data_IF_611131798433
#
_entry.id   IF_611131798433
#
_cell.length_a   1.000
_cell.length_b   1.000
_cell.length_c   1.000
_cell.angle_alpha   90.00
_cell.angle_beta   90.00
_cell.angle_gamma   90.00
#
_symmetry.space_group_name_H-M   'P 1'
#
loop_
_entity.id
_entity.type
_entity.pdbx_description
1 polymer ?
#
# COMPACT_ATOMS: atom_id res chain seq x y z
N UNK A 1 24.85 35.08 26.78
CA UNK A 1 23.71 34.10 26.86
C UNK A 1 22.41 35.00 26.71
N UNK A 2 22.06 35.86 27.80
CA UNK A 2 20.84 36.04 27.39
C UNK A 2 20.48 37.03 26.66
N UNK A 3 21.19 37.54 25.61
CA UNK A 3 20.66 38.32 24.38
C UNK A 3 19.94 37.27 23.46
N UNK A 4 20.77 36.29 23.45
CA UNK A 4 20.54 34.99 22.55
C UNK A 4 19.40 34.14 22.88
N UNK A 5 19.33 34.24 23.74
CA UNK A 5 18.54 33.20 23.78
C UNK A 5 16.93 34.71 23.98
N UNK A 6 16.71 35.74 24.04
CA UNK A 6 14.96 36.17 23.85
C UNK A 6 15.23 36.99 22.38
N UNK A 7 16.46 36.81 21.65
CA UNK A 7 16.40 37.05 20.49
C UNK A 7 16.77 36.07 19.23
N UNK A 8 17.17 35.22 19.60
CA UNK A 8 17.23 33.96 18.81
C UNK A 8 19.35 34.18 18.28
N UNK A 9 19.44 32.66 17.44
CA UNK A 9 21.06 32.90 16.93
C UNK A 9 21.53 32.46 18.20
N UNK A 10 21.32 31.48 19.10
CA UNK A 10 22.43 30.76 19.61
C UNK A 10 23.46 29.53 19.08
N UNK A 11 23.82 29.14 19.17
CA UNK A 11 24.63 27.93 18.65
C UNK A 11 23.97 26.41 18.31
N UNK A 12 23.23 26.36 19.07
CA UNK A 12 22.09 25.29 19.06
C UNK A 12 21.35 25.56 18.26
N UNK A 13 20.49 26.82 17.94
CA UNK A 13 19.35 27.23 16.90
C UNK A 13 20.16 26.82 15.76
N UNK A 14 21.43 27.26 15.18
CA UNK A 14 21.95 27.00 13.91
C UNK A 14 22.03 25.16 14.00
N UNK A 15 22.53 23.91 15.00
CA UNK A 15 22.68 23.05 14.87
C UNK A 15 20.90 22.64 14.74
N UNK A 16 20.17 23.09 15.08
CA UNK A 16 18.87 22.28 15.05
C UNK A 16 18.13 22.75 13.93
N UNK A 17 18.51 23.82 13.22
CA UNK A 17 18.06 24.13 12.20
C UNK A 17 18.72 23.36 10.62
N UNK A 18 20.14 23.10 10.96
CA UNK A 18 21.10 22.15 10.23
C UNK A 18 20.12 20.77 10.10
N UNK A 19 19.72 20.19 11.44
CA UNK A 19 19.11 19.21 11.48
C UNK A 19 17.99 19.22 10.37
N UNK A 20 17.14 19.85 10.93
CA UNK A 20 15.76 20.27 9.88
C UNK A 20 15.87 20.09 8.93
N UNK A 21 16.93 21.06 7.98
CA UNK A 21 17.18 20.98 6.68
C UNK A 21 17.41 19.49 5.84
N UNK A 22 18.38 19.31 7.27
CA UNK A 22 19.06 17.58 6.43
C UNK A 22 17.32 16.41 6.91
N UNK A 23 16.80 16.96 7.57
CA UNK A 23 15.45 15.95 7.33
C UNK A 23 14.79 16.16 6.29
N UNK A 24 14.63 17.34 6.29
CA UNK A 24 13.97 17.87 4.91
C UNK A 24 14.42 17.44 3.44
N UNK A 25 15.84 17.09 3.36
CA UNK A 25 16.65 16.49 2.05
C UNK A 25 16.27 15.35 1.75
N UNK A 26 16.04 14.13 3.28
CA UNK A 26 16.14 12.84 3.55
C UNK A 26 14.24 12.50 3.00
N UNK A 27 13.25 13.91 3.20
CA UNK A 27 12.08 13.79 2.62
C UNK A 27 12.05 13.85 1.61
N UNK A 28 12.80 14.41 0.24
CA UNK A 28 12.54 14.76 -0.90
C UNK A 28 13.33 13.89 -1.55
N UNK A 29 13.91 13.50 -0.96
CA UNK A 29 15.20 12.50 -1.44
C UNK A 29 14.60 10.70 -1.73
N UNK A 30 13.37 10.38 -0.45
CA UNK A 30 12.61 9.43 -0.36
C UNK A 30 11.48 9.60 -1.50
N UNK A 31 11.03 10.51 -1.48
CA UNK A 31 9.58 10.74 -2.41
C UNK A 31 10.17 10.85 -3.82
N UNK A 32 11.51 11.20 -4.18
CA UNK A 32 12.06 11.47 -5.67
C UNK A 32 12.53 9.99 -6.09
N UNK A 33 13.31 9.29 -4.95
CA UNK A 33 13.76 7.66 -5.64
C UNK A 33 13.16 6.82 -6.47
N UNK A 34 11.89 6.93 -6.33
CA UNK A 34 10.75 5.99 -6.98
C UNK A 34 10.55 6.36 -8.17
N UNK A 35 10.48 7.74 -9.02
CA UNK A 35 10.47 8.50 -9.49
C UNK A 35 11.69 8.35 -10.73
N UNK A 36 12.96 8.36 -10.28
CA UNK A 36 14.27 8.37 -10.62
C UNK A 36 14.60 7.39 -11.30
N UNK A 37 14.82 6.57 -10.42
CA UNK A 37 15.21 5.24 -10.26
C UNK A 37 14.16 4.58 -10.80
N UNK A 38 13.15 3.98 -10.44
CA UNK A 38 12.25 3.01 -11.01
C UNK A 38 11.27 3.12 -11.99
N UNK A 39 11.28 4.12 -12.91
CA UNK A 39 10.13 4.89 -13.22
C UNK A 39 8.88 4.53 -14.01
N UNK A 40 8.24 4.62 -12.46
CA UNK A 40 7.23 4.14 -11.96
C UNK A 40 6.26 4.98 -12.72
N UNK A 41 5.13 4.39 -13.73
CA UNK A 41 4.35 5.15 -14.23
C UNK A 41 3.47 6.01 -13.52
N UNK A 42 3.41 7.28 -13.58
CA UNK A 42 2.59 8.21 -12.73
C UNK A 42 1.17 7.66 -13.08
N UNK A 43 0.66 6.74 -11.85
CA UNK A 43 -0.58 6.64 -11.33
C UNK A 43 -1.39 7.75 -10.96
N UNK A 44 -3.01 7.99 -12.50
CA UNK A 44 -3.06 9.29 -12.30
C UNK A 44 -4.47 9.08 -11.01
N UNK A 45 -4.41 8.11 -9.80
CA UNK A 45 -5.05 7.83 -9.31
C UNK A 45 -4.88 8.48 -7.99
N UNK A 46 -5.59 8.97 -6.98
CA UNK A 46 -5.99 10.02 -5.64
C UNK A 46 -5.12 9.49 -5.07
N UNK A 47 -4.28 9.01 -4.97
CA UNK A 47 -2.92 8.02 -3.58
C UNK A 47 -1.79 8.71 -3.83
N UNK A 48 -1.30 9.08 -4.80
CA UNK A 48 -0.52 9.86 -5.29
C UNK A 48 -0.09 11.66 -4.58
N UNK A 49 -0.94 11.69 -4.47
CA UNK A 49 -1.38 13.51 -4.14
C UNK A 49 -1.11 13.44 -2.17
N UNK A 50 -1.39 12.45 -1.26
CA UNK A 50 -0.75 11.84 0.01
C UNK A 50 0.54 12.24 0.29
N UNK A 51 1.22 11.59 -0.17
CA UNK A 51 2.67 11.57 0.06
C UNK A 51 3.52 13.36 -0.51
N UNK A 52 2.88 13.75 -1.77
CA UNK A 52 3.06 15.19 -1.63
C UNK A 52 2.48 16.38 -0.76
N UNK A 53 1.46 15.92 -0.41
CA UNK A 53 0.71 16.74 0.66
C UNK A 53 1.69 17.11 1.86
N UNK A 54 1.64 15.66 2.01
CA UNK A 54 3.20 15.22 3.73
C UNK A 54 3.84 16.07 3.43
N UNK A 55 4.94 16.00 2.64
CA UNK A 55 6.26 16.87 2.14
C UNK A 55 5.32 18.06 2.57
N UNK A 56 4.34 18.78 1.82
CA UNK A 56 4.25 20.22 1.88
C UNK A 56 4.03 20.82 3.23
N UNK A 57 3.28 19.64 3.92
CA UNK A 57 2.86 20.08 5.34
C UNK A 57 4.20 20.27 6.69
N UNK A 58 5.14 18.85 5.49
CA UNK A 58 6.34 18.36 6.36
C UNK A 58 7.44 19.79 6.69
N UNK A 59 7.36 20.41 5.40
CA UNK A 59 8.28 21.94 4.92
C UNK A 59 7.36 23.24 5.93
N UNK A 60 6.20 23.11 6.10
CA UNK A 60 5.81 24.25 6.85
C UNK A 60 5.28 24.45 8.09
N UNK A 61 5.33 22.86 8.63
CA UNK A 61 5.22 22.85 9.77
C UNK A 61 6.59 23.64 10.43
N UNK A 62 8.19 22.72 9.71
CA UNK A 62 9.02 22.73 10.32
C UNK A 62 9.80 24.17 9.98
N UNK A 63 8.91 25.14 9.05
CA UNK A 63 9.14 26.63 8.37
C UNK A 63 8.72 27.44 9.76
N UNK A 64 7.40 27.01 9.80
CA UNK A 64 6.60 27.63 10.96
C UNK A 64 7.29 27.64 12.13
N UNK A 65 8.19 26.27 12.96
CA UNK A 65 8.64 26.57 14.07
C UNK A 65 9.83 27.22 13.93
N UNK A 66 10.66 27.43 13.09
CA UNK A 66 11.69 28.37 13.25
C UNK A 66 11.78 29.88 13.20
N UNK A 67 10.63 30.29 12.65
CA UNK A 67 9.94 31.69 12.73
C UNK A 67 9.30 31.92 13.69
N UNK A 68 8.05 31.14 13.97
CA UNK A 68 7.32 31.31 15.12
C UNK A 68 8.27 31.75 16.78
N UNK A 69 9.17 30.66 16.83
CA UNK A 69 10.08 30.50 18.15
C UNK A 69 11.31 31.45 18.36
N UNK A 70 11.06 32.34 17.02
CA UNK A 70 12.27 33.22 16.78
C UNK A 70 14.05 32.29 16.82
N UNK A 71 13.73 31.32 16.01
CA UNK A 71 15.44 31.29 15.83
C UNK A 71 16.42 31.75 15.21
N UNK A 72 16.01 33.00 14.23
CA UNK A 72 16.33 33.77 13.75
C UNK A 72 16.31 34.75 14.09
N UNK A 73 17.42 35.97 14.05
CA UNK A 73 17.04 37.40 14.42
C UNK A 73 16.44 38.24 13.27
N UNK A 74 14.93 38.25 12.79
CA UNK A 74 14.03 38.66 11.98
C UNK A 74 13.63 40.18 12.53
N UNK A 75 14.17 41.28 11.81
CA UNK A 75 13.35 42.54 12.53
C UNK A 75 11.99 42.46 11.69
N UNK A 76 11.19 42.24 12.21
CA UNK A 76 9.46 42.57 12.16
C UNK A 76 9.46 43.85 11.57
N UNK A 77 9.05 44.06 10.03
CA UNK A 77 8.62 45.01 9.17
C UNK A 77 7.44 44.55 8.32
N UNK A 78 6.93 43.65 7.98
CA UNK A 78 6.39 42.88 7.02
C UNK A 78 5.75 41.97 7.35
N UNK A 79 3.92 41.93 7.16
CA UNK A 79 2.76 41.64 7.13
C UNK A 79 3.04 40.01 7.28
N UNK A 80 3.96 39.29 6.27
CA UNK A 80 4.35 38.38 6.45
C UNK A 80 5.34 37.72 7.57
N UNK A 81 5.72 38.56 8.70
CA UNK A 81 6.26 38.65 9.93
C UNK A 81 5.43 38.50 11.15
N UNK A 82 3.95 38.62 10.81
CA UNK A 82 2.79 37.97 11.47
C UNK A 82 2.83 36.63 12.22
N UNK A 83 2.97 36.74 13.90
CA UNK A 83 2.93 35.69 14.58
C UNK A 83 2.04 35.14 13.74
N UNK A 84 0.42 35.21 13.71
CA UNK A 84 -0.38 35.10 13.14
C UNK A 84 -0.49 33.80 11.92
N UNK A 85 0.08 34.26 11.07
CA UNK A 85 0.48 33.98 9.71
C UNK A 85 1.11 32.41 10.37
N UNK A 86 2.82 32.70 10.82
CA UNK A 86 3.32 31.48 11.20
C UNK A 86 2.54 30.94 12.41
N UNK A 87 2.54 30.93 13.16
CA UNK A 87 1.75 30.21 14.87
C UNK A 87 0.75 29.67 14.65
N UNK A 88 -0.29 30.24 13.70
CA UNK A 88 -1.62 29.99 13.49
C UNK A 88 -1.52 29.03 12.82
N UNK A 89 -1.85 29.92 11.55
CA UNK A 89 -2.06 29.38 9.70
C UNK A 89 -0.94 28.28 9.54
N UNK A 90 0.19 28.55 9.68
CA UNK A 90 1.06 27.97 9.00
C UNK A 90 1.89 26.62 9.80
N UNK A 91 1.60 26.48 10.99
CA UNK A 91 1.79 25.53 12.17
C UNK A 91 0.79 24.78 12.32
N UNK A 92 -0.46 25.44 12.51
CA UNK A 92 -1.80 24.60 13.07
C UNK A 92 -2.65 24.42 11.40
N UNK A 93 -3.07 24.76 10.69
CA UNK A 93 -3.52 24.20 9.56
C UNK A 93 -2.90 23.48 8.31
N UNK A 94 -1.77 24.06 8.07
CA UNK A 94 -0.86 23.38 6.91
C UNK A 94 -0.11 22.80 7.45
N UNK A 95 0.46 23.03 8.69
CA UNK A 95 1.72 21.65 9.20
C UNK A 95 0.88 20.87 9.91
N UNK A 96 1.18 21.29 11.13
CA UNK A 96 0.67 19.72 12.34
C UNK A 96 -0.66 19.01 11.52
N UNK A 97 -1.95 20.15 11.45
CA UNK A 97 -3.48 19.86 11.36
C UNK A 97 -3.58 18.83 10.47
N UNK A 98 -2.51 19.58 8.98
CA UNK A 98 -3.05 19.01 7.71
C UNK A 98 -1.42 17.46 7.88
N UNK A 99 -0.09 17.47 8.86
CA UNK A 99 0.03 15.87 8.31
C UNK A 99 -1.22 14.75 9.31
N UNK A 100 -1.70 15.01 10.19
CA UNK A 100 -2.22 14.14 11.13
C UNK A 100 -3.81 14.12 10.58
N UNK A 101 -4.47 14.94 9.53
CA UNK A 101 -5.01 14.62 9.12
C UNK A 101 -5.08 13.58 7.40
N UNK A 102 -3.93 14.19 7.04
CA UNK A 102 -3.12 13.04 6.08
C UNK A 102 -3.05 11.94 6.77
N UNK A 103 -3.08 11.26 7.79
CA UNK A 103 -3.07 9.97 9.03
C UNK A 103 -4.24 9.59 8.86
N UNK A 104 -5.02 10.47 9.46
CA UNK A 104 -6.75 9.82 9.89
C UNK A 104 -7.54 9.42 8.82
N UNK A 105 -7.23 10.49 7.65
CA UNK A 105 -7.87 9.97 5.80
C UNK A 105 -6.86 8.45 5.70
N UNK A 106 -5.83 7.90 5.78
CA UNK A 106 -5.28 7.13 5.83
C UNK A 106 -5.84 5.57 6.36
N UNK A 107 -5.82 5.97 7.94
CA UNK A 107 -6.42 5.26 8.75
C UNK A 107 -7.88 5.03 8.67
N UNK A 108 -8.68 5.85 8.06
CA UNK A 108 -10.22 5.49 7.91
C UNK A 108 -9.96 4.45 6.38
N UNK A 109 -9.27 5.03 5.75
CA UNK A 109 -9.45 4.49 4.16
C UNK A 109 -8.87 2.40 4.61
N UNK A 110 -7.85 2.53 5.50
CA UNK A 110 -7.83 0.98 6.22
C UNK A 110 -8.80 0.53 6.27
N UNK A 111 -9.64 1.45 7.30
CA UNK A 111 -10.73 1.19 8.10
C UNK A 111 -11.73 0.16 7.11
N UNK A 112 -11.79 1.32 6.24
CA UNK A 112 -13.27 0.78 5.55
C UNK A 112 -12.61 -0.76 4.69
N UNK A 113 -11.38 -0.65 3.80
CA UNK A 113 -11.05 -2.02 3.46
C UNK A 113 -11.32 -3.07 3.91
N UNK A 114 -10.49 -2.93 5.31
CA UNK A 114 -9.98 -3.93 6.20
C UNK A 114 -11.40 -4.52 7.18
N UNK A 115 -11.50 -3.60 8.21
CA UNK A 115 -13.08 -3.70 8.89
C UNK A 115 -13.96 -3.89 8.17
N UNK A 116 -14.68 -2.67 7.59
CA UNK A 116 -15.81 -2.61 6.72
C UNK A 116 -16.25 -3.63 5.08
N UNK A 117 -14.82 -4.41 4.51
CA UNK A 117 -14.61 -5.11 3.03
C UNK A 117 -15.62 -4.24 2.26
N UNK A 118 -14.92 -3.03 2.31
CA UNK A 118 -15.76 -2.12 1.19
C UNK A 118 -14.67 -0.87 1.06
N UNK A 119 -15.07 -0.45 -0.67
CA UNK A 119 -14.26 1.12 -0.50
C UNK A 119 -14.68 2.24 0.39
N UNK A 120 -13.81 2.70 1.29
CA UNK A 120 -14.23 4.32 1.72
C UNK A 120 -15.86 4.74 0.57
N UNK A 121 -16.59 5.52 1.78
CA UNK A 121 -17.87 5.83 1.01
C UNK A 121 -16.82 7.05 0.12
N UNK A 122 -16.43 8.14 0.94
CA UNK A 122 -16.03 9.11 0.47
C UNK A 122 -14.16 9.48 0.02
N UNK A 123 -13.92 9.54 -1.49
CA UNK A 123 -12.84 10.18 -1.50
C UNK A 123 -11.84 10.44 -1.02
N UNK A 124 -10.58 9.96 -0.80
CA UNK A 124 -9.58 10.98 -0.19
C UNK A 124 -9.49 12.38 -0.14
N UNK A 125 -9.68 12.89 -1.66
CA UNK A 125 -9.48 14.57 -1.41
C UNK A 125 -10.47 15.34 -1.31
N UNK A 126 -11.65 14.18 -1.05
CA UNK A 126 -12.57 15.20 -0.31
C UNK A 126 -12.83 15.03 0.79
N UNK A 127 -12.48 13.86 1.69
CA UNK A 127 -12.55 13.92 3.14
C UNK A 127 -11.47 14.38 3.62
N UNK A 128 -10.15 14.83 3.54
CA UNK A 128 -9.23 15.50 3.65
C UNK A 128 -9.08 17.38 4.19
N UNK A 129 -10.03 17.45 2.57
CA UNK A 129 -10.02 19.20 3.33
C UNK A 129 -11.46 18.60 4.52
N UNK A 130 -12.24 18.43 4.31
CA UNK A 130 -13.60 17.81 5.40
C UNK A 130 -13.20 17.72 6.89
N UNK A 131 -11.71 17.05 6.90
CA UNK A 131 -11.55 16.79 8.15
C UNK A 131 -10.43 17.62 8.61
N UNK A 132 -10.02 18.55 7.65
CA UNK A 132 -8.76 19.83 7.78
C UNK A 132 -9.82 21.19 8.26
N UNK A 133 -11.70 21.36 8.43
CA UNK A 133 -12.17 22.74 8.66
C UNK A 133 -12.17 22.71 10.23
N UNK A 134 -12.30 21.85 10.98
CA UNK A 134 -11.96 22.49 12.20
C UNK A 134 -10.61 22.89 12.80
N UNK A 135 -9.78 22.51 11.98
CA UNK A 135 -8.34 23.48 12.42
C UNK A 135 -8.53 24.84 12.00
N UNK A 136 -8.96 25.20 10.37
CA UNK A 136 -8.85 26.37 9.60
C UNK A 136 -10.20 27.06 10.25
N UNK A 137 -11.28 26.51 10.96
CA UNK A 137 -12.42 27.34 11.63
C UNK A 137 -11.69 27.94 13.29
N UNK A 138 -10.85 26.77 13.69
CA UNK A 138 -10.14 27.07 14.71
C UNK A 138 -8.82 28.72 14.95
N UNK A 139 -8.03 28.24 13.53
CA UNK A 139 -7.03 29.37 12.89
C UNK A 139 -7.64 30.53 13.16
N UNK A 140 -9.23 30.35 12.11
CA UNK A 140 -9.93 31.84 11.60
C UNK A 140 -10.12 32.61 13.04
N UNK A 141 -10.97 31.57 14.07
CA UNK A 141 -11.13 32.28 15.65
C UNK A 141 -10.11 32.80 16.39
N UNK A 142 -9.42 32.26 16.27
CA UNK A 142 -7.97 32.73 16.88
C UNK A 142 -7.73 34.13 16.23
N UNK A 143 -7.37 33.80 14.86
CA UNK A 143 -7.20 35.26 13.94
C UNK A 143 -7.84 36.37 14.23
N UNK A 144 -9.53 36.08 14.44
CA UNK A 144 -10.31 37.16 14.63
C UNK A 144 -10.05 37.28 16.06
N UNK A 145 -10.06 36.67 17.11
CA UNK A 145 -10.03 37.31 18.75
C UNK A 145 -8.37 38.15 18.95
N UNK A 146 -7.20 37.54 18.11
CA UNK A 146 -6.23 38.02 18.33
C UNK A 146 -5.68 38.06 19.67
N UNK A 147 -5.10 36.78 19.92
CA UNK A 147 -4.45 36.48 21.63
C UNK A 147 -3.41 36.33 21.65
N UNK A 148 -3.02 36.59 20.67
CA UNK A 148 -1.03 36.28 20.73
C UNK A 148 -0.17 37.50 21.28
N UNK A 149 0.29 37.55 22.00
CA UNK A 149 1.58 38.68 22.37
C UNK A 149 2.83 38.83 21.25
N UNK A 150 3.51 40.04 21.77
CA UNK A 150 4.63 39.96 20.78
C UNK A 150 5.90 38.72 19.94
N UNK A 151 6.06 38.10 21.36
CA UNK A 151 6.75 37.14 21.37
C UNK A 151 5.88 35.78 20.38
N UNK A 152 5.04 35.67 19.93
CA UNK A 152 4.12 34.57 19.65
C UNK A 152 3.52 33.90 20.51
N UNK A 153 3.44 33.81 21.58
CA UNK A 153 2.51 33.17 22.68
C UNK A 153 1.57 33.40 23.00
N UNK A 154 0.71 32.41 22.95
CA UNK A 154 -0.80 32.45 23.43
C UNK A 154 -0.53 32.50 25.11
N UNK A 155 -2.08 32.86 25.87
CA UNK A 155 -2.42 32.63 27.41
C UNK A 155 -2.97 31.67 27.33
N UNK A 156 -2.81 31.02 28.37
CA UNK A 156 -2.97 28.92 28.88
C UNK A 156 -5.01 29.06 28.18
N UNK A 157 -5.41 29.66 28.52
CA UNK A 157 -7.02 30.07 28.31
C UNK A 157 -7.24 30.11 26.93
N UNK A 158 -6.85 29.81 25.64
CA UNK A 158 -6.24 29.99 23.97
C UNK A 158 -6.04 28.64 24.20
N UNK A 159 -5.12 28.22 25.01
CA UNK A 159 -3.51 26.84 24.60
C UNK A 159 -4.71 25.92 24.73
N UNK A 160 -5.31 25.50 26.02
CA UNK A 160 -6.51 24.76 26.05
C UNK A 160 -7.17 23.83 25.16
N UNK A 161 -7.80 24.79 24.40
CA UNK A 161 -9.18 24.36 23.60
C UNK A 161 -8.09 24.05 22.52
N UNK A 162 -6.34 24.56 22.14
CA UNK A 162 -6.16 24.17 20.95
C UNK A 162 -5.48 22.98 21.07
N UNK A 163 -4.98 22.32 22.37
CA UNK A 163 -5.10 20.96 22.68
C UNK A 163 -5.70 20.28 22.58
N UNK A 164 -6.96 21.01 23.10
CA UNK A 164 -7.76 19.51 22.92
C UNK A 164 -8.37 19.00 21.46
N UNK A 165 -8.59 19.95 20.75
CA UNK A 165 -8.25 19.60 19.52
C UNK A 165 -6.92 18.92 18.40
N UNK A 166 -5.52 19.03 18.90
CA UNK A 166 -4.68 17.56 18.82
C UNK A 166 -4.95 16.32 19.38
N UNK A 167 -5.54 16.81 20.46
CA UNK A 167 -5.66 15.03 21.43
C UNK A 167 -6.74 14.64 20.51
N UNK A 168 -7.94 15.70 20.48
CA UNK A 168 -9.09 14.31 19.78
C UNK A 168 -8.47 13.99 18.51
N UNK A 169 -7.77 14.53 17.51
CA UNK A 169 -6.88 14.24 16.50
C UNK A 169 -6.35 12.19 16.70
N UNK A 170 -5.11 12.69 17.57
CA UNK A 170 -4.82 11.64 17.84
C UNK A 170 -5.58 10.48 18.47
N UNK A 171 -6.62 10.75 19.20
CA UNK A 171 -7.63 10.11 19.70
C UNK A 171 -8.27 9.10 18.33
N UNK A 172 -8.83 9.68 17.62
CA UNK A 172 -9.54 9.14 16.49
C UNK A 172 -8.60 8.61 15.82
N UNK A 173 -7.32 8.64 15.49
CA UNK A 173 -6.40 7.57 14.97
C UNK A 173 -6.08 6.61 15.65
N UNK A 174 -6.23 6.74 17.27
CA UNK A 174 -6.49 5.58 18.25
C UNK A 174 -7.42 4.21 18.01
N UNK A 175 -8.77 5.17 17.80
CA UNK A 175 -9.79 4.48 17.29
C UNK A 175 -10.03 3.67 16.43
N UNK A 176 -9.49 4.17 15.20
CA UNK A 176 -9.66 3.54 13.86
C UNK A 176 -8.47 2.44 13.75
N UNK A 177 -7.40 2.51 14.47
CA UNK A 177 -6.12 1.76 13.85
C UNK A 177 -6.36 0.63 15.58
N UNK A 178 -6.88 1.04 16.62
CA UNK A 178 -7.27 -0.15 17.36
C UNK A 178 -8.62 -1.17 16.66
N UNK A 179 -9.26 -0.46 15.85
CA UNK A 179 -10.43 -1.09 15.49
C UNK A 179 -10.28 -2.35 14.37
N UNK A 180 -8.65 -2.15 13.93
CA UNK A 180 -8.11 -2.80 12.91
C UNK A 180 -7.04 -3.85 13.24
N UNK A 181 -7.02 -3.60 14.98
CA UNK A 181 -5.83 -4.45 15.47
C UNK A 181 -5.94 -6.28 15.61
N UNK A 182 -7.00 -6.65 15.38
CA UNK A 182 -7.05 -7.81 15.26
C UNK A 182 -7.22 -8.58 13.49
N UNK A 183 -7.00 -8.08 12.61
CA UNK A 183 -6.47 -8.09 11.24
C UNK A 183 -5.09 -8.38 11.10
N UNK A 184 -4.63 -9.91 11.14
CA UNK A 184 -3.21 -10.24 10.13
C UNK A 184 -2.85 -9.58 9.07
N UNK A 185 -2.11 -8.11 8.98
CA UNK A 185 -1.96 -7.80 8.16
C UNK A 185 -0.80 -8.37 7.75
N UNK A 186 -0.60 -8.77 5.97
CA UNK A 186 0.37 -9.55 6.17
C UNK A 186 2.00 -8.40 5.80
N UNK A 187 1.74 -6.91 6.28
CA UNK A 187 2.72 -5.69 6.05
C UNK A 187 2.44 -5.56 7.27
N UNK A 188 4.33 -5.20 7.80
CA UNK A 188 3.81 -3.98 9.59
C UNK A 188 3.18 -2.47 9.38
N UNK A 189 1.84 -2.75 8.41
CA UNK A 189 1.59 -0.81 8.27
C UNK A 189 0.52 -0.71 9.56
N UNK A 190 0.00 -2.03 10.26
CA UNK A 190 -0.83 -1.74 11.86
C UNK A 190 0.38 -1.17 12.37
N UNK A 191 1.61 -1.46 12.65
CA UNK A 191 2.64 -1.04 13.54
C UNK A 191 3.20 -0.30 12.78
N UNK A 192 3.13 0.58 11.51
CA UNK A 192 3.68 2.06 11.20
C UNK A 192 2.46 2.24 11.72
N UNK A 193 1.45 2.34 12.05
CA UNK A 193 -0.14 3.53 12.25
C UNK A 193 0.18 3.89 13.79
N UNK A 194 0.66 2.69 14.52
CA UNK A 194 1.11 2.75 15.89
C UNK A 194 1.98 3.41 16.47
N UNK A 195 3.09 3.22 15.32
CA UNK A 195 4.45 4.39 15.30
C UNK A 195 4.22 5.68 15.44
N UNK A 196 3.78 5.51 13.98
CA UNK A 196 2.61 7.02 14.06
C UNK A 196 1.92 7.95 15.38
N UNK A 197 1.19 7.21 15.71
CA UNK A 197 0.17 7.50 16.95
C UNK A 197 1.18 7.98 17.91
N UNK A 198 2.21 7.16 18.33
CA UNK A 198 3.24 6.98 19.63
C UNK A 198 4.01 8.35 19.22
N UNK A 199 4.82 8.81 17.99
CA UNK A 199 5.07 9.97 17.66
C UNK A 199 4.84 11.20 17.86
N UNK A 200 3.14 11.27 17.52
CA UNK A 200 2.22 12.22 17.11
C UNK A 200 1.94 12.66 18.96
N UNK A 201 2.04 11.58 19.50
CA UNK A 201 1.35 11.84 21.14
C UNK A 201 2.77 12.55 21.68
N UNK A 202 3.51 11.83 21.72
CA UNK A 202 5.45 12.38 22.34
C UNK A 202 5.37 13.66 21.74
N UNK A 203 5.33 13.55 20.59
CA UNK A 203 5.16 15.39 20.28
C UNK A 203 4.94 16.62 20.52
N UNK A 204 3.39 16.50 20.92
CA UNK A 204 2.27 16.85 22.17
C UNK A 204 2.69 16.86 23.37
N UNK A 205 2.74 15.79 23.86
CA UNK A 205 3.82 15.87 24.84
C UNK A 205 5.24 16.65 25.24
N UNK A 206 6.09 16.39 24.21
CA UNK A 206 7.14 17.33 24.36
C UNK A 206 6.66 18.81 24.06
N UNK A 207 5.96 19.50 23.39
CA UNK A 207 5.31 20.91 23.02
C UNK A 207 4.67 21.11 24.69
N UNK A 208 3.76 20.57 25.07
CA UNK A 208 3.02 20.61 26.25
C UNK A 208 4.39 21.06 27.89
N UNK A 209 5.29 20.38 27.85
CA UNK A 209 6.32 20.03 28.49
C UNK A 209 7.19 21.85 28.32
N UNK A 210 7.45 21.87 27.19
CA UNK A 210 7.87 23.27 26.71
C UNK A 210 7.49 24.80 27.08
N UNK A 211 5.67 24.20 26.95
CA UNK A 211 5.15 25.29 26.75
C UNK A 211 4.92 25.75 28.75
N UNK A 212 4.75 24.84 29.52
CA UNK A 212 4.65 24.76 31.08
C UNK A 212 6.02 25.42 31.57
N UNK A 213 7.16 24.57 31.00
CA UNK A 213 8.49 25.26 31.45
C UNK A 213 8.54 26.09 31.35
N UNK A 214 8.37 26.94 29.91
CA UNK A 214 8.42 28.33 29.54
C UNK A 214 7.97 29.37 30.44
N UNK A 215 6.42 28.79 30.49
CA UNK A 215 5.81 29.60 31.50
C UNK A 215 6.00 30.16 32.76
N UNK A 216 6.40 28.76 33.50
CA UNK A 216 6.81 29.00 34.54
C UNK A 216 8.20 29.87 34.98
N UNK A 217 9.09 29.11 34.12
CA UNK A 217 10.41 29.99 34.57
C UNK A 217 10.87 31.10 33.32
N UNK A 218 10.07 31.99 33.17
CA UNK A 218 10.61 33.10 32.47
C UNK A 218 11.41 33.87 32.01
N UNK A 219 12.86 33.32 33.38
CA UNK A 219 13.96 34.19 33.74
C UNK A 219 15.19 33.45 33.75
N UNK A 220 14.65 32.00 33.29
CA UNK A 220 15.63 31.37 33.16
C UNK A 220 16.00 30.74 31.37
N UNK A 221 16.88 31.75 31.35
CA UNK A 221 17.36 31.97 29.81
C UNK A 221 17.90 30.60 29.00
N UNK A 222 18.35 29.49 29.70
CA UNK A 222 18.99 28.54 29.25
C UNK A 222 17.90 27.45 28.74
N UNK A 223 16.73 27.30 29.88
CA UNK A 223 15.73 26.93 29.86
C UNK A 223 14.99 26.89 28.59
N UNK A 224 14.88 28.17 28.30
CA UNK A 224 14.10 28.76 26.93
C UNK A 224 15.03 28.05 25.66
N UNK A 225 16.41 28.29 25.76
CA UNK A 225 17.07 28.03 24.44
C UNK A 225 17.20 26.24 24.19
N UNK A 226 16.96 25.52 25.37
CA UNK A 226 16.85 24.22 25.60
C UNK A 226 15.21 23.59 25.30
N UNK A 227 14.52 24.43 25.77
CA UNK A 227 12.64 23.98 25.12
C UNK A 227 12.55 24.01 23.23
N UNK A 228 13.31 25.78 22.88
CA UNK A 228 13.42 25.62 21.24
C UNK A 228 13.68 24.76 20.86
N UNK A 229 15.32 24.61 21.00
CA UNK A 229 16.17 23.20 20.79
C UNK A 229 15.32 22.04 20.25
N UNK A 230 14.47 21.67 21.62
CA UNK A 230 14.07 20.21 21.87
C UNK A 230 12.65 20.26 20.93
N UNK A 231 12.12 21.54 20.98
CA UNK A 231 10.84 21.93 19.77
C UNK A 231 11.07 21.33 18.32
N UNK A 232 12.32 22.12 17.85
CA UNK A 232 12.05 21.72 16.12
C UNK A 232 12.88 20.06 15.95
N UNK A 233 13.69 19.82 16.65
CA UNK A 233 14.71 18.17 17.09
C UNK A 233 12.96 17.39 16.88
N UNK A 234 12.00 17.51 18.07
CA UNK A 234 11.31 16.52 17.99
C UNK A 234 10.18 17.11 16.58
N UNK A 235 10.18 17.55 16.19
CA UNK A 235 9.35 18.10 14.94
C UNK A 235 9.98 17.53 13.75
N UNK A 236 11.16 17.60 13.52
CA UNK A 236 11.83 16.90 12.58
C UNK A 236 11.57 15.55 12.73
N UNK A 237 12.07 14.74 14.06
CA UNK A 237 11.88 13.33 14.15
C UNK A 237 10.55 13.41 13.70
N UNK A 238 9.94 13.82 14.33
CA UNK A 238 8.14 13.33 13.75
C UNK A 238 7.65 13.96 12.23
N UNK A 239 8.23 14.07 11.40
CA UNK A 239 7.93 14.64 9.85
C UNK A 239 8.77 13.46 9.39
N UNK A 240 10.05 13.01 9.78
CA UNK A 240 10.49 11.84 9.53
C UNK A 240 9.71 10.52 9.24
N UNK A 241 9.22 10.50 10.99
CA UNK A 241 8.40 8.77 11.20
C UNK A 241 7.38 9.18 10.56
N UNK A 242 6.58 10.40 10.70
CA UNK A 242 5.18 10.40 9.51
C UNK A 242 5.52 10.20 8.00
N UNK A 243 6.47 10.98 7.57
CA UNK A 243 6.36 10.53 5.96
C UNK A 243 7.15 8.87 5.76
N UNK A 244 8.54 8.29 6.25
CA UNK A 244 8.40 6.99 6.89
C UNK A 244 7.60 6.14 6.59
N UNK A 245 6.85 6.19 7.49
CA UNK A 245 5.22 5.70 7.62
C UNK A 245 4.28 5.51 6.52
N UNK A 246 4.01 6.68 5.73
CA UNK A 246 3.58 7.05 4.74
C UNK A 246 3.93 6.53 3.53
N UNK A 247 5.17 6.25 3.52
CA UNK A 247 5.81 5.89 1.87
C UNK A 247 5.62 4.49 2.00
N UNK A 248 4.99 3.69 2.75
CA UNK A 248 5.16 2.32 2.67
C UNK A 248 3.99 1.65 2.15
N UNK A 249 3.28 1.74 1.20
CA UNK A 249 1.93 1.42 1.03
C UNK A 249 1.38 0.92 -0.35
N UNK A 250 1.96 2.45 -1.27
CA UNK A 250 1.32 2.10 -2.42
C UNK A 250 2.61 1.76 -3.46
N UNK A 251 3.74 1.92 -2.85
CA UNK A 251 4.70 2.09 -4.01
C UNK A 251 5.64 1.00 -3.92
N UNK A 252 5.74 0.45 -2.77
CA UNK A 252 6.32 -0.89 -2.37
C UNK A 252 5.78 -1.99 -2.64
N UNK A 253 4.14 -1.86 -2.62
CA UNK A 253 3.73 -3.13 -3.58
C UNK A 253 3.67 -2.93 -4.75
N UNK A 254 3.95 -1.86 -5.43
CA UNK A 254 3.99 -2.20 -7.19
C UNK A 254 5.68 -2.30 -7.50
N UNK A 255 6.57 -1.99 -5.47
CA UNK A 255 7.88 -2.36 -6.20
C UNK A 255 8.11 -3.89 -5.52
N UNK A 256 7.57 -4.27 -5.10
CA UNK A 256 8.44 -5.35 -4.25
C UNK A 256 6.97 -6.73 -4.89
N UNK A 257 6.37 -6.16 -5.56
CA UNK A 257 5.85 -7.19 -6.89
C UNK A 257 6.55 -7.18 -8.19
N UNK A 258 7.68 -6.19 -8.24
CA UNK A 258 8.69 -6.26 -9.35
C UNK A 258 10.13 -6.38 -8.91
N UNK A 259 10.13 -6.71 -7.24
CA UNK A 259 11.87 -6.36 -7.05
C UNK A 259 12.06 -7.81 -6.22
N UNK A 260 11.33 -8.88 -6.33
CA UNK A 260 11.61 -10.27 -6.15
C UNK A 260 11.99 -10.25 -7.81
N UNK A 261 12.99 -10.64 -8.03
CA UNK A 261 13.79 -10.73 -9.29
C UNK A 261 12.47 -10.72 -10.33
N UNK A 262 13.17 -10.43 -12.17
CA UNK A 262 12.01 -10.80 -13.23
C UNK A 262 11.86 -12.48 -13.32
N UNK A 263 11.38 -12.96 -12.22
CA UNK A 263 9.87 -14.14 -13.06
C UNK A 263 8.83 -13.17 -13.51
N UNK A 264 8.83 -13.07 -14.30
CA UNK A 264 7.80 -12.61 -15.22
C UNK A 264 6.52 -13.06 -14.78
N UNK A 265 5.84 -12.75 -13.41
CA UNK A 265 5.17 -13.26 -13.30
C UNK A 265 3.24 -12.59 -13.92
N UNK A 266 3.51 -13.78 -14.72
CA UNK A 266 2.45 -13.87 -15.67
C UNK A 266 0.92 -13.56 -15.37
N UNK A 267 0.83 -12.96 -14.49
CA UNK A 267 -0.80 -13.06 -13.45
C UNK A 267 -0.61 -12.57 -12.30
N UNK A 268 -1.68 -11.41 -12.07
CA UNK A 268 -1.67 -11.33 -10.59
C UNK A 268 -1.78 -12.31 -9.39
N UNK A 269 -2.25 -13.38 -10.12
CA UNK A 269 -2.97 -14.06 -9.16
C UNK A 269 -1.74 -15.37 -8.72
N UNK A 270 -0.57 -15.28 -9.65
CA UNK A 270 0.73 -15.71 -8.76
C UNK A 270 1.38 -14.49 -7.83
N UNK A 271 1.27 -13.64 -8.11
CA UNK A 271 1.55 -12.32 -7.16
C UNK A 271 0.76 -11.94 -5.80
N UNK A 272 -0.44 -12.65 -5.95
CA UNK A 272 -0.72 -12.74 -4.94
C UNK A 272 -0.85 -13.89 -4.02
N UNK A 273 0.44 -14.90 -4.04
CA UNK A 273 0.62 -16.19 -3.79
C UNK A 273 -0.47 -16.84 -3.77
N UNK A 274 -1.66 -16.81 -4.87
CA UNK A 274 -2.50 -18.43 -5.50
C UNK A 274 -1.77 -19.01 -5.80
N UNK A 275 -1.62 -20.28 -5.46
CA UNK A 275 -0.80 -21.66 -5.56
C UNK A 275 -1.28 -21.70 -7.05
N UNK A 276 -0.10 -22.08 -7.99
CA UNK A 276 -0.81 -22.16 -9.28
C UNK A 276 -0.96 -23.96 -8.93
N UNK A 277 -2.42 -24.07 -9.04
CA UNK A 277 -3.09 -25.15 -9.04
C UNK A 277 -2.29 -26.60 -9.96
N UNK A 278 -1.05 -26.40 -10.25
CA UNK A 278 0.20 -27.36 -10.92
C UNK A 278 0.81 -27.95 -9.76
N UNK A 279 0.77 -27.57 -8.51
CA UNK A 279 1.61 -28.29 -7.28
C UNK A 279 0.85 -29.15 -6.68
N UNK A 280 -0.20 -29.87 -7.12
CA UNK A 280 -0.85 -30.94 -6.94
C UNK A 280 -0.75 -31.87 -8.15
N UNK A 281 0.35 -32.22 -8.39
CA UNK A 281 0.68 -33.66 -9.18
C UNK A 281 -0.15 -35.18 -9.12
N UNK A 282 -1.39 -34.77 -9.37
CA UNK A 282 -2.24 -35.90 -9.35
C UNK A 282 -2.95 -35.86 -10.82
N UNK A 283 -2.36 -36.49 -11.48
CA UNK A 283 -3.66 -37.71 -12.57
C UNK A 283 -4.40 -36.65 -13.26
N UNK A 284 -4.15 -35.29 -14.27
CA UNK A 284 -5.30 -35.35 -14.96
C UNK A 284 -5.09 -36.34 -16.15
N UNK A 285 -6.07 -36.96 -16.49
CA UNK A 285 -6.12 -37.48 -17.31
C UNK A 285 -6.45 -36.82 -18.44
N UNK A 286 -5.75 -37.40 -20.07
CA UNK A 286 -5.86 -36.62 -20.88
C UNK A 286 -6.93 -36.90 -21.70
N UNK A 287 -8.17 -35.91 -21.15
CA UNK A 287 -9.36 -35.11 -21.86
C UNK A 287 -9.14 -34.65 -23.05
N UNK A 288 -9.44 -36.10 -24.05
CA UNK A 288 -9.81 -35.75 -25.61
C UNK A 288 -10.95 -34.56 -25.47
N UNK A 289 -10.43 -33.03 -25.58
CA UNK A 289 -11.67 -32.15 -26.27
C UNK A 289 -12.11 -32.41 -26.76
N UNK A 290 -13.37 -32.72 -26.76
CA UNK A 290 -14.38 -32.37 -28.01
C UNK A 290 -14.86 -30.56 -28.14
N UNK A 291 -14.63 -30.73 -29.90
CA UNK A 291 -14.92 -29.55 -30.25
C UNK A 291 -16.62 -28.96 -30.16
N UNK A 292 -17.33 -29.79 -30.18
CA UNK A 292 -18.95 -29.01 -29.63
C UNK A 292 -19.41 -29.10 -28.20
N UNK A 293 -18.21 -29.47 -27.08
CA UNK A 293 -18.26 -29.16 -25.88
C UNK A 293 -18.27 -27.00 -25.84
N UNK A 294 -19.65 -26.94 -24.93
CA UNK A 294 -19.24 -24.91 -24.53
C UNK A 294 -18.27 -24.77 -24.46
N UNK A 295 -17.83 -23.40 -25.34
CA UNK A 295 -16.44 -22.90 -24.79
C UNK A 295 -16.10 -22.70 -23.33
N UNK A 296 -17.22 -22.49 -22.49
CA UNK A 296 -16.54 -22.03 -21.20
C UNK A 296 -16.43 -23.39 -20.59
N UNK A 297 -16.78 -24.52 -20.93
CA UNK A 297 -16.11 -25.35 -20.12
C UNK A 297 -14.53 -25.95 -20.56
N UNK A 298 -14.74 -25.81 -21.91
CA UNK A 298 -12.96 -25.83 -22.21
C UNK A 298 -12.25 -24.78 -21.97
N UNK A 299 -12.74 -23.72 -21.57
CA UNK A 299 -11.90 -22.48 -20.89
C UNK A 299 -11.49 -22.85 -19.72
N UNK A 300 -11.77 -23.86 -18.72
CA UNK A 300 -11.16 -24.44 -17.38
C UNK A 300 -9.86 -24.95 -17.46
N UNK A 301 -9.86 -25.93 -18.64
CA UNK A 301 -8.54 -26.53 -18.86
C UNK A 301 -7.50 -25.43 -19.52
N UNK A 302 -6.33 -25.40 -18.24
CA UNK A 302 -5.45 -24.65 -18.40
C UNK A 302 -4.39 -24.75 -19.93
N UNK A 303 -4.85 -26.01 -20.53
CA UNK A 303 -3.90 -25.90 -21.79
C UNK A 303 -4.63 -25.34 -23.14
N UNK A 304 -5.90 -25.68 -22.99
CA UNK A 304 -6.69 -25.09 -23.50
C UNK A 304 -6.64 -23.83 -23.77
N UNK A 305 -6.71 -22.91 -22.69
CA UNK A 305 -7.33 -21.64 -22.22
C UNK A 305 -6.06 -20.89 -22.91
N UNK A 306 -4.44 -21.79 -22.47
CA UNK A 306 -3.13 -21.05 -23.06
C UNK A 306 -3.01 -21.22 -24.80
N UNK A 307 -3.27 -22.07 -25.17
CA UNK A 307 -3.45 -22.21 -26.97
C UNK A 307 -4.37 -21.31 -27.37
N UNK A 308 -5.66 -20.94 -26.97
CA UNK A 308 -6.77 -20.47 -27.29
C UNK A 308 -6.62 -18.71 -27.16
N UNK A 309 -5.80 -18.51 -25.87
CA UNK A 309 -5.19 -17.29 -25.15
C UNK A 309 -3.84 -16.69 -26.71
N UNK A 310 -3.12 -17.73 -27.14
CA UNK A 310 -1.90 -17.40 -27.87
C UNK A 310 -2.62 -16.79 -29.21
N UNK A 311 -3.79 -17.48 -29.98
CA UNK A 311 -4.44 -17.42 -31.08
C UNK A 311 -5.24 -15.81 -30.53
N UNK A 312 -6.01 -15.26 -29.61
CA UNK A 312 -6.35 -14.51 -29.32
C UNK A 312 -5.57 -13.06 -29.29
N UNK A 313 -4.23 -13.21 -29.01
CA UNK A 313 -3.76 -12.10 -28.90
C UNK A 313 -2.85 -12.27 -30.66
N UNK A 314 -2.88 -13.16 -31.67
CA UNK A 314 -2.55 -12.84 -32.30
C UNK A 314 -3.78 -12.36 -33.54
N UNK A 315 -4.71 -12.48 -32.90
CA UNK A 315 -5.96 -11.47 -33.37
C UNK A 315 -6.16 -9.80 -33.38
N UNK A 316 -5.09 -10.01 -32.01
CA UNK A 316 -5.43 -8.29 -31.84
C UNK A 316 -6.65 -8.19 -30.47
N UNK A 317 -6.91 -9.70 -30.32
CA UNK A 317 -8.35 -9.85 -29.55
C UNK A 317 -8.03 -10.56 -28.21
N UNK A 318 -6.76 -10.98 -27.94
CA UNK A 318 -6.36 -10.72 -26.56
C UNK A 318 -7.23 -10.47 -24.85
N UNK A 319 -7.22 -9.36 -24.94
CA UNK A 319 -8.16 -8.98 -23.99
C UNK A 319 -9.49 -9.31 -23.47
N UNK A 320 -10.15 -10.21 -24.36
CA UNK A 320 -11.22 -10.80 -23.47
C UNK A 320 -10.83 -12.25 -23.11
N UNK A 321 -9.74 -12.90 -23.31
CA UNK A 321 -9.23 -14.25 -22.82
C UNK A 321 -8.47 -14.01 -21.69
N UNK A 322 -7.86 -12.79 -21.60
CA UNK A 322 -6.68 -12.30 -20.28
C UNK A 322 -8.00 -11.80 -19.05
N UNK A 323 -8.88 -11.14 -19.67
CA UNK A 323 -9.81 -10.72 -18.70
C UNK A 323 -10.56 -11.91 -18.32
N UNK A 324 -11.02 -13.20 -19.11
CA UNK A 324 -11.56 -14.26 -18.03
C UNK A 324 -10.45 -15.10 -17.04
N UNK A 325 -9.44 -15.12 -17.34
CA UNK A 325 -8.14 -15.73 -16.84
C UNK A 325 -8.04 -15.06 -15.35
N UNK A 326 -8.33 -13.96 -15.72
CA UNK A 326 -8.02 -12.99 -14.30
C UNK A 326 -8.88 -12.93 -13.27
N UNK A 327 -10.29 -13.02 -13.79
CA UNK A 327 -11.79 -13.07 -13.57
C UNK A 327 -11.24 -14.65 -12.55
N UNK A 328 -11.42 -15.35 -13.17
CA UNK A 328 -11.28 -16.32 -13.10
C UNK A 328 -10.33 -17.12 -11.64
N UNK A 329 -8.62 -16.09 -11.55
CA UNK A 329 -8.11 -16.65 -10.62
C UNK A 329 -8.96 -15.63 -9.28
N UNK A 330 -9.76 -14.80 -9.52
CA UNK A 330 -10.27 -14.09 -9.10
C UNK A 330 -11.30 -15.03 -8.17
N UNK A 331 -11.91 -15.57 -8.78
CA UNK A 331 -12.99 -16.36 -8.18
C UNK A 331 -12.58 -17.93 -7.51
N UNK A 332 -10.91 -17.98 -7.41
CA UNK A 332 -10.20 -19.22 -6.85
C UNK A 332 -9.98 -18.55 -5.22
N UNK A 333 -10.09 -17.18 -5.17
CA UNK A 333 -10.05 -16.45 -3.61
C UNK A 333 -11.02 -17.14 -2.90
N UNK A 334 -10.82 -17.36 -1.82
CA UNK A 334 -11.64 -17.70 -1.05
C UNK A 334 -13.04 -16.59 -0.71
N UNK A 335 -13.82 -16.84 -0.35
CA UNK A 335 -15.02 -15.55 0.10
C UNK A 335 -14.33 -15.00 1.63
N UNK A 336 -13.99 -15.56 1.95
CA UNK A 336 -13.04 -15.13 3.82
C UNK A 336 -12.23 -14.23 3.56
N UNK A 337 -11.53 -14.42 2.25
CA UNK A 337 -10.30 -13.24 2.32
C UNK A 337 -10.84 -12.07 1.66
N UNK A 338 -11.39 -11.51 1.83
CA UNK A 338 -11.88 -9.74 1.08
C UNK A 338 -11.01 -8.91 0.96
N UNK A 339 -10.11 -9.50 1.19
CA UNK A 339 -8.75 -8.07 0.99
C UNK A 339 -8.10 -8.83 -0.40
N UNK A 340 -7.63 -9.89 -0.64
CA UNK A 340 -6.84 -9.91 -1.18
C UNK A 340 -7.35 -10.01 -2.97
N UNK A 341 -9.40 -10.16 -2.54
CA UNK A 341 -10.25 -10.01 -3.45
C UNK A 341 -10.18 -8.55 -4.05
N UNK A 342 -10.70 -7.58 -3.36
CA UNK A 342 -10.45 -6.42 -3.32
C UNK A 342 -9.17 -6.13 -4.02
N UNK A 343 -7.88 -6.32 -4.11
CA UNK A 343 -6.87 -5.45 -4.77
C UNK A 343 -6.70 -6.54 -5.85
N UNK A 344 -7.54 -7.53 -6.58
CA UNK A 344 -7.47 -7.76 -6.93
C UNK A 344 -8.53 -7.98 -8.42
N UNK A 345 -9.54 -7.28 -7.88
CA UNK A 345 -10.83 -6.47 -8.44
C UNK A 345 -10.47 -4.99 -9.20
N UNK A 346 -9.57 -4.29 -8.13
CA UNK A 346 -8.86 -2.99 -8.34
C UNK A 346 -8.28 -3.34 -9.64
N UNK A 347 -6.97 -4.41 -9.76
CA UNK A 347 -6.22 -4.45 -10.86
C UNK A 347 -6.76 -5.12 -11.87
N UNK A 348 -7.93 -6.06 -11.90
CA UNK A 348 -8.85 -6.02 -12.92
C UNK A 348 -9.19 -4.71 -13.77
N UNK A 349 -10.23 -4.00 -12.28
CA UNK A 349 -10.96 -2.53 -13.18
C UNK A 349 -10.18 -1.94 -13.80
N UNK A 350 -8.66 -1.45 -13.13
CA UNK A 350 -7.80 -0.45 -13.82
C UNK A 350 -6.92 -0.94 -15.24
N UNK A 351 -7.07 -2.52 -15.25
CA UNK A 351 -6.53 -2.91 -16.61
C UNK A 351 -7.27 -3.19 -17.52
N UNK A 352 -8.45 -3.93 -17.45
CA UNK A 352 -9.45 -4.09 -18.24
C UNK A 352 -10.70 -3.67 -18.54
N UNK A 353 -11.33 -2.54 -17.46
CA UNK A 353 -12.14 -1.85 -17.41
C UNK A 353 -12.68 -0.26 -17.38
N UNK A 354 -11.36 0.70 -17.07
CA UNK A 354 -11.32 1.52 -17.06
C UNK A 354 -11.08 2.13 -18.50
N UNK A 355 -12.16 3.14 -19.15
CA UNK A 355 -12.42 3.81 -20.42
C UNK A 355 -10.47 3.99 -20.70
N UNK A 356 -10.09 3.73 -22.06
CA UNK A 356 -8.75 3.98 -22.42
C UNK A 356 -7.63 3.13 -21.50
N UNK A 357 -7.74 2.33 -20.78
CA UNK A 357 -6.59 0.99 -20.51
C UNK A 357 -6.21 -0.01 -21.97
N UNK A 358 -5.38 -0.36 -21.44
CA UNK A 358 -4.46 -0.96 -22.57
C UNK A 358 -4.96 -2.17 -23.34
N UNK A 359 -5.78 -3.24 -22.05
CA UNK A 359 -6.45 -4.02 -22.25
C UNK A 359 -7.79 -4.06 -21.96
N UNK A 360 -8.54 -2.97 -22.72
CA UNK A 360 -9.57 -2.73 -22.38
C UNK A 360 -10.87 -3.52 -22.78
N UNK A 361 -11.55 -4.11 -22.28
CA UNK A 361 -12.39 -5.05 -23.23
C UNK A 361 -13.39 -4.55 -23.44
N UNK A 362 -13.93 -5.10 -24.58
CA UNK A 362 -15.21 -4.23 -24.84
C UNK A 362 -16.37 -5.04 -24.20
N UNK A 363 -17.25 -4.40 -23.16
CA UNK A 363 -18.29 -4.28 -22.71
C UNK A 363 -19.51 -3.43 -22.58
N UNK A 364 -20.26 -3.33 -22.72
CA UNK A 364 -21.70 -2.74 -22.71
C UNK A 364 -21.50 -1.40 -21.17
N UNK A 365 -21.79 -0.32 -21.94
CA UNK A 365 -21.96 1.18 -20.95
C UNK A 365 -22.73 0.63 -19.43
N UNK A 366 -23.61 -0.07 -19.43
CA UNK A 366 -24.26 -0.42 -18.16
C UNK A 366 -23.20 -1.52 -17.64
N UNK A 367 -22.80 -2.40 -17.94
CA UNK A 367 -22.18 -3.56 -17.30
C UNK A 367 -20.62 -2.69 -16.45
N UNK A 368 -20.06 -1.43 -17.45
CA UNK A 368 -19.02 -0.96 -16.62
C UNK A 368 -19.59 -0.13 -15.48
N UNK A 369 -20.52 0.38 -15.79
CA UNK A 369 -20.89 1.49 -14.86
C UNK A 369 -20.94 1.02 -13.47
N UNK A 370 -21.94 -0.20 -13.60
CA UNK A 370 -21.99 -1.40 -12.57
C UNK A 370 -21.33 -1.47 -11.73
N UNK A 371 -19.65 -1.98 -12.37
CA UNK A 371 -18.75 -2.25 -11.66
C UNK A 371 -18.13 -0.90 -11.10
N UNK A 372 -17.97 0.01 -11.83
CA UNK A 372 -17.45 1.34 -11.36
C UNK A 372 -18.22 2.34 -10.44
N UNK A 373 -19.54 1.81 -9.94
CA UNK A 373 -20.14 2.13 -9.09
C UNK A 373 -20.34 1.46 -7.79
N UNK A 374 -20.27 0.03 -7.70
CA UNK A 374 -20.14 -0.96 -6.95
C UNK A 374 -19.00 -0.39 -5.71
N UNK A 375 -19.66 -0.10 -3.89
CA UNK A 375 -18.91 0.00 -3.26
C UNK A 375 -18.17 -1.35 -2.80
N UNK A 376 -19.18 -2.41 -3.15
CA UNK A 376 -18.11 -3.60 -2.38
C UNK A 376 -17.66 -4.29 -4.00
N UNK A 377 -15.93 -4.33 -3.51
CA UNK A 377 -15.22 -4.78 -4.85
C UNK A 377 -14.97 -6.33 -4.68
N UNK A 378 -15.58 -6.86 -2.95
CA UNK A 378 -15.03 -7.73 -2.80
C UNK A 378 -16.14 -9.34 -3.40
N UNK A 379 -17.43 -8.86 -4.03
CA UNK A 379 -18.67 -9.64 -3.90
C UNK A 379 -18.08 -10.20 -5.22
N UNK A 380 -18.51 -11.88 -4.73
CA UNK A 380 -18.51 -12.90 -5.71
C UNK A 380 -18.86 -12.94 -7.09
N UNK A 381 -19.31 -12.25 -7.12
CA UNK A 381 -20.48 -11.90 -8.41
C UNK A 381 -20.05 -10.64 -9.45
N UNK A 382 -18.73 -9.54 -8.56
CA UNK A 382 -18.95 -8.23 -9.61
C UNK A 382 -18.58 -8.33 -10.87
N UNK A 383 -17.76 -9.60 -11.31
CA UNK A 383 -17.95 -9.09 -13.04
C UNK A 383 -18.30 -10.03 -13.61
N UNK A 384 -19.41 -10.81 -13.19
CA UNK A 384 -20.45 -11.73 -13.72
C UNK A 384 -21.45 -11.14 -14.84
N UNK A 385 -21.44 -10.34 -14.83
CA UNK A 385 -22.12 -9.26 -16.30
C UNK A 385 -21.56 -8.83 -17.41
N UNK A 386 -20.16 -8.54 -16.97
CA UNK A 386 -18.97 -8.33 -17.99
C UNK A 386 -18.55 -9.48 -18.17
N UNK A 387 -18.58 -10.86 -17.48
CA UNK A 387 -17.45 -11.82 -17.95
C UNK A 387 -18.44 -12.60 -18.89
N UNK A 388 -20.09 -12.50 -18.90
CA UNK A 388 -21.15 -13.31 -19.80
C UNK A 388 -21.08 -12.79 -21.17
N UNK A 389 -21.38 -11.13 -21.17
CA UNK A 389 -20.61 -10.48 -22.46
C UNK A 389 -19.61 -10.80 -23.33
N UNK A 390 -18.39 -10.86 -22.71
CA UNK A 390 -16.85 -11.00 -22.77
C UNK A 390 -16.78 -12.62 -23.17
N UNK A 391 -17.40 -13.46 -22.35
CA UNK A 391 -17.83 -14.77 -23.23
C UNK A 391 -18.74 -14.92 -24.08
N UNK A 392 -19.58 -14.31 -24.88
CA UNK A 392 -20.51 -14.09 -25.78
C UNK A 392 -19.68 -13.75 -26.97
N UNK A 393 -18.71 -12.62 -26.79
CA UNK A 393 -17.92 -12.27 -27.66
C UNK A 393 -16.96 -13.19 -28.03
N UNK A 394 -16.37 -13.95 -27.31
CA UNK A 394 -15.44 -15.20 -27.88
C UNK A 394 -16.02 -15.85 -28.75
N UNK A 395 -16.83 -16.31 -28.18
CA UNK A 395 -17.60 -17.08 -28.84
C UNK A 395 -18.20 -16.81 -30.12
N UNK A 396 -18.65 -15.92 -30.57
CA UNK A 396 -19.11 -15.13 -31.75
C UNK A 396 -17.92 -14.63 -32.57
N UNK A 397 -16.85 -14.33 -31.91
CA UNK A 397 -15.82 -13.75 -33.20
C UNK A 397 -14.27 -14.42 -32.83
N UNK A 398 -14.46 -14.79 -32.27
CA UNK A 398 -13.05 -16.12 -31.83
C UNK A 398 -13.36 -17.82 -32.25
N UNK A 399 -14.19 -18.56 -30.99
CA UNK A 399 -14.64 -19.21 -31.18
C UNK A 399 -13.95 -20.24 -32.49
N UNK A 400 -15.20 -19.92 -33.18
CA UNK A 400 -15.22 -20.39 -34.81
C UNK A 400 -13.99 -20.29 -35.74
N UNK A 401 -12.82 -19.53 -35.69
CA UNK A 401 -12.09 -18.84 -36.26
C UNK A 401 -10.61 -19.88 -35.72
N UNK A 402 -10.76 -19.88 -34.04
CA UNK A 402 -9.95 -20.93 -33.24
C UNK A 402 -9.89 -22.09 -33.81
N UNK A 403 -11.11 -22.83 -34.46
CA UNK A 403 -11.23 -24.16 -34.90
C UNK A 403 -10.29 -24.61 -36.01
N UNK A 404 -10.22 -23.76 -36.90
CA UNK A 404 -9.67 -23.85 -38.19
C UNK A 404 -8.02 -22.85 -38.26
N UNK A 405 -7.36 -22.61 -37.31
CA UNK A 405 -6.41 -21.72 -36.73
C UNK A 405 -5.10 -23.05 -36.16
N UNK A 406 -3.88 -22.53 -36.96
CA UNK A 406 -2.79 -23.54 -36.59
C UNK A 406 -2.44 -23.59 -35.35
N UNK A 407 -3.04 -22.70 -34.82
CA UNK A 407 -3.20 -22.63 -33.03
C UNK A 407 -3.81 -23.90 -32.41
N UNK A 408 -4.68 -24.10 -32.91
CA UNK A 408 -6.29 -25.70 -32.58
C UNK A 408 -4.88 -26.65 -33.33
N UNK A 409 -4.53 -26.83 -34.37
CA UNK A 409 -4.21 -28.15 -34.83
C UNK A 409 -2.88 -28.53 -34.63
N UNK A 410 -2.05 -27.38 -33.87
CA UNK A 410 -0.96 -28.08 -32.67
C UNK A 410 -1.00 -28.25 -31.25
N UNK A 411 -2.04 -27.59 -30.87
CA UNK A 411 -2.62 -28.42 -29.64
C UNK A 411 -3.51 -29.38 -29.71
N UNK A 412 -4.02 -29.78 -30.65
CA UNK A 412 -4.63 -31.21 -30.86
C UNK A 412 -3.15 -32.10 -31.09
N UNK A 413 -2.15 -31.85 -32.00
CA UNK A 413 -0.98 -33.00 -32.61
C UNK A 413 -0.45 -32.75 -31.20
N UNK A 414 -0.57 -31.83 -30.02
CA UNK A 414 0.71 -31.87 -29.12
C UNK A 414 -0.09 -33.14 -28.22
N UNK A 415 -1.48 -32.81 -27.71
CA UNK A 415 -2.59 -33.77 -27.11
C UNK A 415 -1.69 -35.19 -27.10
N UNK A 416 -2.12 -35.37 -28.83
CA UNK A 416 -2.03 -36.96 -29.42
C UNK A 416 -0.94 -37.53 -29.29
N UNK A 417 0.61 -36.80 -29.24
CA UNK A 417 1.36 -37.40 -29.06
C UNK A 417 2.03 -37.67 -27.64
N UNK A 418 1.48 -36.94 -26.65
CA UNK A 418 1.51 -37.41 -25.09
C UNK A 418 0.72 -38.45 -24.71
N UNK A 419 -0.63 -38.55 -25.59
CA UNK A 419 -1.77 -40.12 -25.19
C UNK A 419 -0.48 -40.95 -25.71
N UNK A 420 -0.44 -40.90 -26.63
CA UNK A 420 0.32 -42.24 -27.17
C UNK A 420 2.29 -42.57 -26.68
N UNK A 421 2.79 -41.45 -25.88
CA UNK A 421 4.07 -41.37 -24.88
C UNK A 421 3.48 -42.08 -23.68
N UNK A 422 2.81 -41.84 -23.12
CA UNK A 422 1.96 -42.25 -21.94
C UNK A 422 1.67 -43.90 -22.15
N UNK A 423 0.81 -44.39 -23.08
CA UNK A 423 0.66 -45.69 -23.86
C UNK A 423 2.10 -46.98 -23.78
N UNK A 424 2.84 -45.95 -24.62
CA UNK A 424 4.09 -46.33 -24.88
C UNK A 424 5.10 -46.74 -23.50
N UNK A 425 5.27 -45.89 -22.32
CA UNK A 425 5.40 -46.21 -21.09
C UNK A 425 5.13 -47.44 -20.24
N UNK A 426 3.52 -47.27 -20.44
CA UNK A 426 2.42 -48.39 -19.82
C UNK A 426 2.97 -50.02 -20.67
N UNK A 427 3.44 -49.65 -21.54
CA UNK A 427 3.96 -51.33 -22.50
C UNK A 427 5.11 -51.41 -22.05
N UNK A 428 6.09 -50.75 -22.04
CA UNK A 428 7.01 -50.97 -21.51
C UNK A 428 7.25 -51.06 -19.75
N UNK A 429 6.40 -51.02 -18.69
CA UNK A 429 6.61 -50.80 -17.67
C UNK A 429 6.33 -52.53 -16.83
N UNK A 430 5.53 -53.54 -17.64
CA UNK A 430 5.20 -54.38 -17.35
C UNK A 430 6.13 -55.74 -17.62
N UNK A 431 7.93 -55.69 -17.84
CA UNK A 431 8.68 -56.41 -18.04
C UNK A 431 9.98 -56.21 -17.56
N UNK A 432 10.05 -55.90 -16.60
CA UNK A 432 11.14 -55.89 -15.20
C UNK A 432 11.43 -56.25 -13.91
N UNK A 433 11.31 -57.51 -13.94
CA UNK A 433 11.57 -58.09 -12.79
C UNK A 433 13.11 -57.70 -11.93
N UNK A 434 13.16 -57.12 -10.43
CA UNK A 434 14.43 -56.79 -10.14
C UNK A 434 15.77 -58.21 -9.98
N UNK A 435 16.33 -58.45 -10.64
CA UNK A 435 17.10 -58.61 -10.05
C UNK A 435 18.49 -57.61 -9.45
N UNK A 436 18.49 -58.10 -7.92
CA UNK A 436 19.64 -57.30 -7.41
C UNK A 436 20.97 -57.28 -7.97
N UNK A 437 21.89 -56.79 -8.42
CA UNK A 437 23.34 -56.71 -8.06
C UNK A 437 23.91 -55.30 -8.19
N UNK A 438 24.52 -54.89 -6.58
CA UNK A 438 25.12 -53.93 -6.13
C UNK A 438 26.37 -53.84 -6.75
N UNK A 439 26.61 -52.98 -7.05
CA UNK A 439 28.37 -52.52 -7.26
C UNK A 439 28.30 -50.82 -6.61
N UNK A 440 29.54 -50.56 -5.82
CA UNK A 440 29.64 -49.45 -5.38
C UNK A 440 30.92 -48.75 -6.08
N UNK A 441 31.02 -47.93 -7.14
CA UNK A 441 32.16 -46.79 -7.49
C UNK A 441 31.88 -45.73 -6.54
N UNK A 442 32.86 -45.31 -5.73
CA UNK A 442 32.58 -43.97 -5.35
C UNK A 442 33.35 -42.99 -5.67
N UNK A 443 33.43 -41.72 -5.44
CA UNK A 443 34.46 -40.53 -5.69
C UNK A 443 33.43 -39.53 -6.38
N UNK A 444 33.03 -38.32 -6.12
CA UNK A 444 33.21 -36.87 -4.66
C UNK A 444 32.94 -36.09 -5.13
N UNK A 445 32.94 -34.75 -4.37
CA UNK A 445 32.42 -34.52 -3.55
C UNK A 445 31.20 -33.26 -3.17
N UNK A 446 30.49 -32.89 -2.04
CA UNK A 446 29.50 -31.80 -1.73
C UNK A 446 28.27 -32.30 -1.81
N UNK A 447 27.73 -33.30 -0.90
CA UNK A 447 26.60 -32.87 -0.06
C UNK A 447 26.65 -31.47 0.31
N UNK A 448 25.21 -30.75 0.96
CA UNK A 448 24.46 -31.10 1.73
C UNK A 448 22.79 -30.68 1.30
N UNK A 449 21.98 -31.80 1.22
CA UNK A 449 20.60 -30.91 1.45
C UNK A 449 20.45 -30.71 2.66
N UNK A 450 19.92 -29.83 3.12
CA UNK A 450 18.24 -29.96 4.42
C UNK A 450 17.39 -29.11 3.63
N UNK A 451 16.42 -30.06 3.09
CA UNK A 451 14.81 -29.77 3.67
C UNK A 451 14.22 -31.05 4.18
N UNK A 452 13.52 -30.51 5.12
CA UNK A 452 12.45 -31.49 5.66
C UNK A 452 12.98 -32.73 6.80
N UNK A 453 12.43 -33.22 7.68
CA UNK A 453 10.65 -33.47 7.95
C UNK A 453 10.46 -34.16 9.52
N UNK A 454 9.52 -34.05 9.99
CA UNK A 454 9.05 -33.95 11.37
C UNK A 454 8.88 -35.48 11.69
N UNK A 455 8.33 -35.93 12.33
CA UNK A 455 7.57 -37.44 13.50
C UNK A 455 8.07 -38.47 13.44
N UNK A 456 8.30 -39.34 14.08
CA UNK A 456 7.23 -40.18 14.76
C UNK A 456 8.03 -40.96 16.18
N UNK A 457 7.45 -40.36 17.16
CA UNK A 457 7.32 -41.65 18.45
C UNK A 457 8.33 -43.02 18.48
N UNK A 458 8.89 -43.20 19.56
CA UNK A 458 8.46 -43.58 20.52
C UNK A 458 9.12 -44.36 21.69
N UNK A 459 8.43 -44.44 22.76
CA UNK A 459 8.58 -44.42 24.65
C UNK A 459 9.43 -45.38 24.66
N UNK A 460 10.54 -45.24 25.23
CA UNK A 460 10.12 -45.79 27.10
C UNK A 460 11.93 -45.53 27.79
N UNK A 461 11.54 -45.11 29.12
CA UNK A 461 12.18 -45.60 30.35
C UNK A 461 13.30 -45.35 30.48
N UNK A 462 13.36 -44.22 31.64
CA UNK A 462 14.02 -44.16 32.79
C UNK A 462 16.18 -44.14 32.87
N UNK A 463 15.65 -43.14 34.00
CA UNK A 463 16.88 -43.05 35.12
C UNK A 463 18.21 -43.09 35.00
N UNK A 464 18.65 -42.84 36.12
CA UNK A 464 20.36 -42.17 36.29
C UNK A 464 21.15 -41.56 35.06
N UNK A 465 21.77 -40.42 35.67
CA UNK A 465 22.59 -39.86 36.93
C UNK A 465 22.30 -38.62 37.52
#
# INVERSE_FOLDING_TARGET
>A
METCAQEGGCVTDYIAIAISILSMIVLLSRLLVPFLVHKVPRTKNSGFWIPIIHVFASFNLLLSTVVSVNFLKFKKRHWWQSCYVWAVWVEGPLGFGLLLSCRVTQAFQLYYIFVKRRLPPIRSYIFLPLILLPWIAGAAFIHMKKPLNNRCHMGTHWVFPAMLLHMLYVAALVGFTGAIRHIEFRFDELKDLWWGILFSASSIGVWVAAYILNEIHEEISWLQIASRFLLLIMASILVLALFSLSSSQPLHTQISLRRREPQEFETMGQALGIPDSGLLLQTEAVQVIDPNEPLDKLLLDKRFRQSFMAFADSCLAGESVHFYDEVHELGKLPVDDPVRRIYMARYIIDKYIVAGAAMEVNISHRSRQEILTTADLAHPSLFNNALNEVMQLMKTNLAKDYWSSMYFMKFKEEASMRSNGLELEQMTGLNFSPRLSSVHGADDPFHQEHFSKGSANDSHDSDTQ
#
